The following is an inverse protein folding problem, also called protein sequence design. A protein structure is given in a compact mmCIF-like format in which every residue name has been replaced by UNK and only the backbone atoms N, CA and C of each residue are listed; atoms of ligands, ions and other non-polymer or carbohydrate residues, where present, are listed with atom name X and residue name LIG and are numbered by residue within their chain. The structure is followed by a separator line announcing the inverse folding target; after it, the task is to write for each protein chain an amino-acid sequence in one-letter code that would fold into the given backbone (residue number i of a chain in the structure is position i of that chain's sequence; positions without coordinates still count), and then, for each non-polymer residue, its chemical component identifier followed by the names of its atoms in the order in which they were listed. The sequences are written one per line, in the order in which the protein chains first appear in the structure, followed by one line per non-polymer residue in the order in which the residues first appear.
data_IF_123395915003
#
_entry.id   IF_123395915003
#
_cell.length_a   1.000
_cell.length_b   1.000
_cell.length_c   1.000
_cell.angle_alpha   90.00
_cell.angle_beta   90.00
_cell.angle_gamma   90.00
#
_symmetry.space_group_name_H-M   'P 1'
#
loop_
_entity.id
_entity.type
_entity.pdbx_description
1 polymer ?
#
# COMPACT_ATOMS: atom_id res chain seq x y z
N UNK A 1 1.16 14.06 14.13
CA UNK A 1 -0.14 14.00 15.57
C UNK A 1 -1.54 13.45 14.93
N UNK A 2 -1.12 11.92 14.86
CA UNK A 2 -2.14 10.90 13.45
C UNK A 2 -3.31 10.41 14.71
N UNK A 3 -3.43 10.75 15.99
CA UNK A 3 -3.66 9.94 17.23
C UNK A 3 -5.48 9.13 17.06
N UNK A 4 -6.55 10.67 15.98
CA UNK A 4 -7.60 10.11 15.65
C UNK A 4 -8.14 10.30 14.34
N UNK A 5 -7.56 10.45 13.33
CA UNK A 5 -7.70 11.27 12.01
C UNK A 5 -8.02 9.82 10.99
N UNK A 6 -7.16 8.97 11.64
CA UNK A 6 -7.22 7.73 10.10
C UNK A 6 -8.76 7.33 9.93
N UNK A 7 -9.69 7.05 11.21
CA UNK A 7 -10.38 6.23 11.90
C UNK A 7 -11.92 6.70 11.46
N UNK A 8 -12.07 7.39 10.80
CA UNK A 8 -14.08 7.83 10.42
C UNK A 8 -14.54 7.43 9.40
N UNK A 9 -13.84 6.17 8.35
CA UNK A 9 -14.72 5.63 7.34
C UNK A 9 -14.55 4.21 6.46
N UNK A 10 -13.23 3.49 7.15
CA UNK A 10 -12.87 2.32 6.59
C UNK A 10 -13.95 1.40 6.73
N UNK A 11 -14.91 1.37 7.64
CA UNK A 11 -16.29 1.13 7.76
C UNK A 11 -17.29 0.73 6.58
N UNK A 12 -17.01 0.92 5.09
CA UNK A 12 -17.67 0.84 4.08
C UNK A 12 -18.05 -0.89 3.43
N UNK A 13 -16.78 -1.26 4.09
CA UNK A 13 -16.70 -2.22 3.29
C UNK A 13 -16.43 -3.29 3.44
N UNK A 14 -16.91 -3.62 5.00
CA UNK A 14 -17.21 -4.96 5.31
C UNK A 14 -18.22 -5.89 5.93
N UNK A 15 -18.69 -6.81 4.93
CA UNK A 15 -19.60 -7.72 5.60
C UNK A 15 -19.22 -8.71 6.53
N UNK A 16 -20.62 -9.55 6.97
CA UNK A 16 -19.98 -10.04 8.07
C UNK A 16 -19.37 -12.01 7.53
N UNK A 17 -19.49 -12.26 6.03
CA UNK A 17 -18.83 -13.38 5.34
C UNK A 17 -17.91 -13.43 6.02
N UNK A 18 -16.75 -12.74 5.70
CA UNK A 18 -15.52 -12.26 5.63
C UNK A 18 -14.41 -13.55 6.65
N UNK A 19 -15.18 -13.83 7.75
CA UNK A 19 -14.68 -14.89 9.00
C UNK A 19 -13.91 -16.32 8.36
N UNK A 20 -14.69 -16.97 7.03
CA UNK A 20 -14.43 -18.31 6.78
C UNK A 20 -13.28 -18.02 5.66
N UNK A 21 -13.67 -17.17 4.48
CA UNK A 21 -12.49 -17.19 3.61
C UNK A 21 -10.48 -17.06 3.54
N UNK A 22 -10.66 -16.60 5.20
CA UNK A 22 -9.12 -16.40 5.57
C UNK A 22 -8.40 -17.48 5.58
N UNK A 23 -9.19 -18.95 5.28
CA UNK A 23 -8.49 -20.13 5.32
C UNK A 23 -7.83 -20.71 4.35
N UNK A 24 -7.74 -20.05 2.96
CA UNK A 24 -7.50 -20.30 2.00
C UNK A 24 -6.12 -19.56 0.98
N UNK A 25 -5.64 -17.99 1.56
CA UNK A 25 -4.77 -17.46 0.44
C UNK A 25 -4.05 -17.04 2.00
N UNK A 26 -3.25 -17.43 2.08
CA UNK A 26 -2.35 -17.77 4.13
C UNK A 26 -0.69 -17.58 2.94
N UNK A 27 -0.13 -16.23 1.77
CA UNK A 27 1.24 -16.16 1.65
C UNK A 27 1.77 -15.04 2.47
N UNK A 28 2.16 -15.07 3.56
CA UNK A 28 3.74 -14.21 4.28
C UNK A 28 2.89 -13.22 4.10
N UNK A 29 2.16 -12.19 5.57
CA UNK A 29 1.84 -11.13 5.27
C UNK A 29 3.02 -10.67 6.61
N UNK A 30 3.83 -9.48 6.73
CA UNK A 30 4.75 -9.26 7.98
C UNK A 30 3.60 -9.04 9.12
N UNK A 31 4.01 -9.88 10.51
CA UNK A 31 3.44 -9.87 11.14
C UNK A 31 3.93 -8.38 13.08
N UNK A 32 4.61 -7.72 12.34
CA UNK A 32 5.14 -6.38 12.98
C UNK A 32 5.61 -5.59 12.08
N UNK A 33 5.67 -4.39 12.33
CA UNK A 33 5.41 -2.97 12.22
C UNK A 33 6.26 -2.41 11.37
N UNK A 34 7.94 -3.14 11.87
CA UNK A 34 9.33 -3.18 11.75
C UNK A 34 9.41 -3.90 9.97
N UNK A 35 8.89 -5.15 10.15
CA UNK A 35 8.85 -5.84 8.45
C UNK A 35 8.08 -5.36 7.70
N UNK A 36 6.96 -4.20 7.99
CA UNK A 36 6.77 -3.90 6.76
C UNK A 36 7.45 -2.43 6.17
N UNK A 37 8.60 -2.40 6.83
CA UNK A 37 9.00 -0.85 6.05
C UNK A 37 10.15 -1.79 4.76
N UNK A 38 10.31 -3.32 5.09
CA UNK A 38 11.11 -4.40 4.13
C UNK A 38 10.51 -4.43 3.16
N UNK A 39 9.11 -4.69 3.42
CA UNK A 39 7.83 -5.20 2.18
C UNK A 39 7.89 -3.64 1.17
N UNK A 40 7.28 -3.18 2.11
CA UNK A 40 7.39 -1.71 1.32
C UNK A 40 8.34 -1.55 0.44
N UNK A 41 8.91 -1.37 1.18
CA UNK A 41 10.48 -1.16 0.14
C UNK A 41 10.41 -1.87 -1.08
N UNK A 42 10.65 -3.64 -0.95
CA UNK A 42 9.75 -3.76 -1.93
C UNK A 42 9.46 -4.05 -2.78
N UNK A 43 8.66 -3.72 -2.26
CA UNK A 43 7.20 -2.79 -2.96
C UNK A 43 7.03 -1.92 -4.22
N UNK A 44 7.64 -0.80 -3.12
CA UNK A 44 8.30 0.19 -4.10
C UNK A 44 8.83 0.24 -5.34
N UNK A 45 9.91 -1.07 -4.80
CA UNK A 45 11.18 -1.01 -5.66
C UNK A 45 10.52 -2.13 -7.11
N UNK A 46 9.19 -2.18 -6.75
CA UNK A 46 8.64 -3.45 -7.88
C UNK A 46 8.02 -2.07 -8.66
N UNK A 47 7.21 -1.40 -8.33
CA UNK A 47 6.32 -0.28 -8.52
C UNK A 47 7.93 0.86 -9.55
N UNK A 48 8.97 0.92 -9.04
CA UNK A 48 9.65 1.52 -9.77
C UNK A 48 10.51 0.88 -10.63
N UNK A 49 10.83 -0.33 -11.10
CA UNK A 49 11.39 -0.84 -11.84
C UNK A 49 10.66 -1.07 -13.25
N UNK A 50 9.14 -0.64 -12.89
CA UNK A 50 8.11 -0.75 -14.00
C UNK A 50 8.34 0.73 -14.84
N UNK A 51 8.67 1.75 -14.00
CA UNK A 51 8.51 3.12 -14.99
C UNK A 51 9.59 3.36 -16.51
N UNK A 52 10.42 2.81 -16.59
CA UNK A 52 11.18 2.34 -17.97
C UNK A 52 9.83 2.25 -19.09
N UNK A 53 9.03 0.99 -18.62
CA UNK A 53 7.87 0.34 -19.55
C UNK A 53 6.70 1.22 -19.85
N UNK A 54 6.47 2.81 -19.18
CA UNK A 54 5.63 3.65 -19.25
C UNK A 54 5.59 4.32 -20.74
N UNK A 55 6.76 4.18 -21.72
CA UNK A 55 7.52 4.71 -22.68
C UNK A 55 6.72 4.10 -23.73
N UNK A 56 6.63 2.59 -23.32
CA UNK A 56 5.86 1.72 -24.51
C UNK A 56 4.46 2.16 -24.59
N UNK A 57 3.98 2.51 -23.44
CA UNK A 57 2.78 2.71 -23.47
C UNK A 57 1.84 4.21 -23.70
N UNK A 58 3.37 5.29 -23.90
CA UNK A 58 3.02 6.22 -24.56
C UNK A 58 2.63 6.93 -23.20
N UNK A 59 2.72 6.76 -21.77
CA UNK A 59 2.92 7.27 -20.45
C UNK A 59 4.21 7.79 -20.14
N UNK A 60 4.56 8.94 -19.52
CA UNK A 60 5.88 9.33 -19.05
C UNK A 60 5.29 8.68 -16.99
N UNK A 61 5.91 7.72 -16.52
CA UNK A 61 5.49 7.52 -15.21
C UNK A 61 6.42 8.22 -14.32
N UNK A 62 5.97 8.97 -13.66
CA UNK A 62 6.97 9.77 -12.47
C UNK A 62 7.18 9.14 -11.03
N UNK A 63 7.91 9.13 -9.99
CA UNK A 63 7.86 8.80 -9.01
C UNK A 63 5.83 8.86 -7.99
N UNK A 64 5.64 9.74 -7.95
CA UNK A 64 4.28 10.18 -7.91
C UNK A 64 3.18 9.22 -8.28
N UNK A 65 3.47 8.84 -9.01
CA UNK A 65 2.45 7.82 -10.31
C UNK A 65 2.70 6.18 -9.80
N UNK A 66 3.85 5.94 -8.82
CA UNK A 66 3.99 4.47 -8.20
C UNK A 66 2.47 4.43 -7.65
N UNK A 67 1.89 5.32 -6.62
CA UNK A 67 0.94 4.92 -5.81
C UNK A 67 -0.32 4.46 -6.00
N UNK A 68 -0.33 4.56 -7.41
CA UNK A 68 -1.23 4.11 -8.30
C UNK A 68 -1.14 2.70 -8.44
N UNK A 69 -0.08 2.18 -8.66
CA UNK A 69 0.33 0.62 -8.80
C UNK A 69 0.20 -0.46 -7.76
N UNK A 70 -0.22 0.48 -6.37
CA UNK A 70 -0.58 -0.60 -4.93
C UNK A 70 -0.83 -1.27 -5.27
N UNK A 71 -2.60 -1.38 -5.84
CA UNK A 71 -2.99 -2.53 -5.68
C UNK A 71 -2.67 -3.90 -6.37
N UNK A 72 -2.09 -3.59 -7.72
CA UNK A 72 -1.20 -4.68 -8.39
C UNK A 72 -0.45 -5.54 -7.58
N UNK A 73 0.26 -4.54 -7.06
CA UNK A 73 1.69 -5.08 -6.47
C UNK A 73 1.29 -5.67 -4.68
N UNK A 74 0.20 -5.17 -4.45
CA UNK A 74 -0.59 -6.45 -3.39
C UNK A 74 -0.96 -7.34 -3.83
N UNK A 75 -1.77 -7.44 -5.12
CA UNK A 75 -1.71 -9.11 -5.62
C UNK A 75 -1.05 -9.78 -5.94
N UNK A 76 0.24 -8.94 -6.39
CA UNK A 76 1.28 -9.71 -6.61
C UNK A 76 2.34 -10.12 -5.44
N UNK A 77 2.44 -9.86 -5.00
CA UNK A 77 2.58 -9.53 -3.52
C UNK A 77 2.54 -11.09 -2.91
N UNK A 78 0.96 -11.21 -2.75
CA UNK A 78 0.02 -12.43 -2.43
C UNK A 78 -0.36 -13.22 -3.06
N UNK A 79 -0.02 -13.65 -4.23
CA UNK A 79 -0.17 -14.61 -5.31
C UNK A 79 -1.41 -14.65 -5.55
N UNK A 80 -2.26 -13.31 -5.51
CA UNK A 80 -3.55 -13.25 -5.77
C UNK A 80 -4.15 -13.15 -7.33
N UNK A 81 -4.50 -13.90 -7.68
CA UNK A 81 -4.99 -13.62 -9.28
C UNK A 81 -5.14 -12.53 -9.54
N UNK A 82 -4.48 -11.95 -10.74
CA UNK A 82 -4.80 -10.37 -11.59
C UNK A 82 -6.31 -10.54 -12.16
N UNK A 83 -7.36 -10.84 -11.63
CA UNK A 83 -9.16 -11.08 -12.72
C UNK A 83 -8.99 -9.65 -12.49
N UNK A 84 -9.61 -9.03 -13.25
CA UNK A 84 -10.61 -7.98 -13.31
C UNK A 84 -11.44 -7.43 -12.02
N UNK A 85 -11.99 -8.57 -11.47
CA UNK A 85 -12.13 -8.22 -10.15
C UNK A 85 -11.85 -7.61 -8.79
N UNK A 86 -10.50 -8.60 -9.16
CA UNK A 86 -9.16 -8.45 -7.87
C UNK A 86 -8.84 -6.95 -7.84
N UNK A 87 -8.39 -6.75 -9.16
CA UNK A 87 -8.20 -5.48 -9.32
C UNK A 87 -8.96 -4.20 -8.93
N UNK A 88 -9.97 -4.05 -9.26
CA UNK A 88 -10.92 -3.67 -9.19
C UNK A 88 -11.33 -2.86 -7.57
N UNK A 89 -11.47 -4.49 -6.86
CA UNK A 89 -11.31 -4.42 -5.50
C UNK A 89 -10.93 -3.36 -4.99
N UNK A 90 -9.40 -3.70 -5.14
CA UNK A 90 -8.07 -3.41 -4.64
C UNK A 90 -7.96 -2.10 -4.52
N UNK A 91 -8.06 -1.18 -6.21
CA UNK A 91 -8.44 -0.15 -6.64
C UNK A 91 -9.31 0.75 -5.80
N UNK A 92 -10.57 0.30 -5.30
CA UNK A 92 -11.57 1.14 -5.24
C UNK A 92 -11.32 1.28 -3.87
N UNK A 93 -10.77 0.26 -2.70
CA UNK A 93 -10.44 0.30 -1.47
C UNK A 93 -9.44 1.02 -1.28
N UNK A 94 -7.95 1.14 -2.06
CA UNK A 94 -7.20 2.14 -1.90
C UNK A 94 -7.67 3.66 -2.18
N UNK A 95 -7.82 3.74 -3.39
CA UNK A 95 -8.41 5.31 -3.89
C UNK A 95 -10.16 5.40 -2.98
N UNK A 96 -10.66 5.40 -1.96
CA UNK A 96 -11.68 5.80 -1.46
C UNK A 96 -10.61 6.26 -0.30
N UNK A 97 -10.20 4.81 0.15
CA UNK A 97 -9.54 5.17 1.78
C UNK A 97 -8.82 6.46 1.35
N UNK A 98 -7.99 6.26 0.71
CA UNK A 98 -6.87 7.72 0.18
C UNK A 98 -7.41 8.64 0.62
N UNK A 99 -8.64 8.84 -0.38
CA UNK A 99 -9.49 10.45 -0.64
C UNK A 99 -10.05 10.63 1.01
N UNK A 100 -10.39 9.80 1.35
CA UNK A 100 -11.12 10.19 3.27
C UNK A 100 -9.92 10.56 4.04
N UNK A 101 -8.76 10.03 3.81
CA UNK A 101 -7.75 10.06 4.77
C UNK A 101 -6.62 11.77 4.65
N UNK A 102 -6.75 11.68 3.15
CA UNK A 102 -6.56 13.06 2.37
C UNK A 102 -7.27 14.23 3.06
N UNK A 103 -8.50 14.28 3.19
CA UNK A 103 -9.58 15.43 3.59
C UNK A 103 -9.17 15.59 4.86
N UNK A 104 -8.62 14.91 5.75
CA UNK A 104 -9.09 14.87 7.02
C UNK A 104 -7.26 15.60 7.68
N UNK A 105 -6.11 14.99 6.78
CA UNK A 105 -4.41 15.09 6.89
C UNK A 105 -4.11 15.82 6.22
N UNK A 106 -4.37 17.52 6.34
CA UNK A 106 -3.73 18.00 5.23
C UNK A 106 -2.28 17.71 5.23
N UNK A 107 -1.63 17.51 3.80
CA UNK A 107 -0.57 17.63 3.23
C UNK A 107 0.58 15.92 4.15
N UNK A 108 -0.17 14.95 4.59
CA UNK A 108 0.74 13.85 5.02
C UNK A 108 1.14 12.97 3.70
N UNK A 109 0.60 13.11 2.79
CA UNK A 109 0.31 12.46 1.51
C UNK A 109 1.10 13.47 0.65
N UNK A 110 2.08 14.47 1.09
CA UNK A 110 3.01 15.39 -0.01
C UNK A 110 4.47 14.54 0.22
N UNK A 111 4.31 13.63 1.18
CA UNK A 111 5.64 12.29 1.18
C UNK A 111 4.80 11.46 0.29
N UNK A 112 5.49 10.89 -1.30
CA UNK A 112 5.27 9.93 -1.77
C UNK A 112 5.56 9.07 -1.54
N UNK A 113 6.40 8.56 -0.27
CA UNK A 113 6.78 7.12 0.16
C UNK A 113 5.76 6.89 1.40
N UNK A 114 5.04 8.19 1.88
CA UNK A 114 3.98 8.04 2.98
C UNK A 114 2.34 7.28 2.31
N UNK A 115 2.43 8.13 0.98
CA UNK A 115 1.40 8.13 0.03
C UNK A 115 1.64 6.47 -0.77
N UNK A 116 2.26 6.06 -1.21
CA UNK A 116 2.52 4.67 -1.26
C UNK A 116 2.33 3.28 -0.48
N UNK A 117 3.21 3.87 0.69
CA UNK A 117 3.12 2.77 2.07
C UNK A 117 1.32 3.05 1.79
N UNK A 118 0.56 3.96 2.09
CA UNK A 118 -0.57 3.94 2.59
C UNK A 118 -1.83 3.27 1.62
N UNK A 119 -1.34 3.69 0.45
CA UNK A 119 -2.43 2.63 -0.40
C UNK A 119 -1.89 1.27 -0.46
N UNK A 120 -0.60 1.09 -0.40
CA UNK A 120 -0.73 -0.41 -0.61
C UNK A 120 -1.13 -1.18 0.29
N UNK A 121 -1.04 -0.33 1.74
CA UNK A 121 -1.83 -1.32 3.19
C UNK A 121 -3.13 -0.56 2.93
N UNK A 122 -3.60 0.06 2.16
CA UNK A 122 -5.28 0.41 2.25
C UNK A 122 -6.05 -0.91 0.61
N UNK A 123 -5.10 -1.13 0.14
CA UNK A 123 -5.09 -2.18 -0.95
C UNK A 123 -5.04 -3.67 -0.36
N UNK A 124 -4.35 -3.86 0.47
CA UNK A 124 -4.32 -5.06 1.52
C UNK A 124 -5.69 -4.90 2.51
N UNK A 125 -6.31 -4.07 2.93
CA UNK A 125 -7.54 -4.10 3.94
C UNK A 125 -8.38 -4.05 2.72
N UNK A 126 -8.51 -3.62 1.81
CA UNK A 126 -9.77 -4.25 0.57
C UNK A 126 -9.69 -5.65 0.25
N UNK A 127 -8.54 -6.25 0.02
CA UNK A 127 -8.65 -7.27 -0.02
C UNK A 127 -9.07 -8.45 1.54
N UNK A 128 -8.92 -7.92 2.25
CA UNK A 128 -9.52 -8.47 3.80
C UNK A 128 -7.82 -9.01 4.11
N UNK A 129 -6.99 -8.61 3.86
CA UNK A 129 -5.59 -9.57 4.14
C UNK A 129 -5.38 -8.65 5.68
N UNK A 130 -5.59 -7.41 5.71
CA UNK A 130 -5.75 -6.42 7.23
C UNK A 130 -7.03 -6.04 7.74
N UNK A 131 -6.56 -5.66 8.52
CA UNK A 131 -8.09 -4.82 9.53
C UNK A 131 -7.72 -3.49 9.87
N UNK A 132 -8.81 -2.48 9.91
CA UNK A 132 -8.25 -1.26 10.28
C UNK A 132 -7.14 -0.92 11.11
N UNK A 133 -7.27 -1.99 12.54
CA UNK A 133 -6.17 -1.31 13.53
C UNK A 133 -5.28 -2.24 12.90
N UNK A 134 -4.92 -2.84 12.13
CA UNK A 134 -3.34 -3.37 11.41
C UNK A 134 -2.87 -2.41 10.90
N UNK A 135 -3.85 -1.66 9.80
CA UNK A 135 -3.18 -0.79 9.15
C UNK A 135 -3.04 0.95 9.33
N UNK A 136 -3.62 1.08 10.51
CA UNK A 136 -3.48 2.04 11.66
C UNK A 136 -2.09 2.33 12.51
N UNK A 137 -1.92 0.99 13.06
CA UNK A 137 -0.76 0.27 14.30
C UNK A 137 0.67 0.46 12.86
N UNK A 138 0.49 0.37 11.32
CA UNK A 138 1.23 0.16 10.82
C UNK A 138 1.56 1.47 10.29
N UNK A 139 0.53 2.38 9.98
CA UNK A 139 0.80 3.83 9.58
C UNK A 139 1.16 4.70 10.87
N UNK A 140 1.20 4.58 11.45
CA UNK A 140 1.54 5.25 12.86
C UNK A 140 3.17 4.80 12.55
N UNK A 141 3.52 3.81 12.96
CA UNK A 141 4.62 3.34 12.78
C UNK A 141 5.88 3.80 11.64
N UNK A 142 5.09 3.73 10.39
CA UNK A 142 5.65 4.51 9.32
C UNK A 142 5.99 6.31 9.47
N UNK A 143 5.34 6.61 10.27
CA UNK A 143 5.43 8.42 9.97
C UNK A 143 6.50 8.58 11.21
N UNK A 144 6.27 7.67 12.21
CA UNK A 144 7.45 7.88 13.62
C UNK A 144 8.83 7.77 12.94
N UNK A 145 9.03 6.62 11.50
CA UNK A 145 10.53 6.09 11.08
C UNK A 145 10.56 6.29 10.42
N UNK A 146 9.50 7.40 9.19
CA UNK A 146 10.00 8.16 7.76
C UNK A 146 11.28 8.03 7.30
N UNK A 147 12.37 8.24 8.37
CA UNK A 147 13.68 8.40 7.83
C UNK A 147 14.37 6.65 7.02
N UNK A 148 13.85 6.07 8.30
CA UNK A 148 14.52 4.63 7.91
C UNK A 148 13.99 4.12 6.57
N UNK A 149 12.12 4.24 6.59
CA UNK A 149 11.42 4.12 5.23
C UNK A 149 12.14 4.43 4.34
N UNK A 150 12.54 5.77 4.26
CA UNK A 150 13.17 6.64 3.07
C UNK A 150 14.52 5.75 2.55
N UNK A 151 15.71 5.63 3.71
CA UNK A 151 16.83 4.84 3.69
C UNK A 151 16.74 3.54 3.30
N UNK A 152 15.64 2.88 3.31
CA UNK A 152 15.20 1.11 3.33
C UNK A 152 15.12 1.12 1.39
N UNK A 153 13.94 2.06 1.09
CA UNK A 153 13.63 2.94 -0.46
C UNK A 153 14.86 2.94 -1.33
N UNK A 154 15.27 3.82 -1.21
CA UNK A 154 16.85 4.20 -1.29
C UNK A 154 17.91 3.39 -1.66
N UNK A 155 18.19 2.27 -0.57
CA UNK A 155 18.93 1.31 -0.73
C UNK A 155 18.38 0.33 -1.65
N UNK A 156 17.31 -0.18 -1.44
CA UNK A 156 16.99 -0.87 -2.58
C UNK A 156 16.54 -0.33 -4.28
N UNK A 157 16.27 0.82 -4.60
CA UNK A 157 16.79 1.53 -5.53
C UNK A 157 18.58 1.35 -6.29
N UNK A 158 18.86 1.40 -5.31
CA UNK A 158 20.54 1.83 -5.58
C UNK A 158 20.96 0.38 -5.44
N UNK A 159 20.76 -0.86 -4.98
CA UNK A 159 21.48 -1.78 -5.06
C UNK A 159 21.52 -2.73 -6.24
N UNK A 160 21.18 -2.54 -7.31
CA UNK A 160 20.81 -2.75 -8.78
C UNK A 160 21.13 -2.10 -9.92
N UNK A 161 22.14 -0.83 -9.37
CA UNK A 161 22.66 0.22 -10.41
C UNK A 161 24.09 -0.36 -10.26
N UNK A 162 24.55 -1.35 -9.82
CA UNK A 162 26.12 -2.04 -9.65
C UNK A 162 26.02 -3.36 -10.34
#
# INVERSE_FOLDING_TARGET
MLRPYFFKKLKCYQTAENKAMRRRQTTNIPHTPDKWVDEIAEAYHDAYETKPFGIFVGQKISDKDLFHMTPSICLKFRGIERTKANVDKATEAMLTSYVATEEQTEGIFADQNLAFSFGYLASHYGMDLLTEEEVSEIMIFLEDNRIELQKAIEKKIKKKKD
#
